data_IF_381700897628
#
_entry.id   IF_381700897628
#
_cell.length_a   1.000
_cell.length_b   1.000
_cell.length_c   1.000
_cell.angle_alpha   90.00
_cell.angle_beta   90.00
_cell.angle_gamma   90.00
#
_symmetry.space_group_name_H-M   'P 1'
#
loop_
_entity.id
_entity.type
_entity.pdbx_description
1 polymer ?
#
# COMPACT_ATOMS: atom_id res chain seq x y z
N UNK A 1 9.87 12.29 -18.43
CA UNK A 1 9.48 11.30 -17.57
C UNK A 1 9.98 11.14 -16.16
N UNK A 2 9.73 11.43 -14.86
CA UNK A 2 10.89 10.97 -13.92
C UNK A 2 11.95 9.77 -14.24
N UNK A 3 12.70 9.94 -13.87
CA UNK A 3 13.53 8.60 -13.77
C UNK A 3 13.50 8.10 -12.31
N UNK A 4 13.25 6.91 -12.37
CA UNK A 4 12.88 6.12 -10.91
C UNK A 4 13.97 5.70 -10.55
N UNK A 5 14.89 5.58 -11.45
CA UNK A 5 16.80 4.82 -10.84
C UNK A 5 16.92 4.87 -9.68
N UNK A 6 17.11 4.25 -8.44
CA UNK A 6 17.74 4.47 -7.10
C UNK A 6 16.71 5.15 -6.43
N UNK A 7 15.65 5.10 -6.84
CA UNK A 7 14.57 6.07 -5.88
C UNK A 7 14.02 4.69 -5.05
N UNK A 8 13.45 5.10 -3.78
CA UNK A 8 13.41 4.34 -2.58
C UNK A 8 12.01 4.71 -2.39
N UNK A 9 11.42 3.01 -2.28
CA UNK A 9 10.12 2.90 -2.06
C UNK A 9 10.22 2.03 -0.81
N UNK A 10 8.71 2.13 0.56
CA UNK A 10 8.45 1.78 1.43
C UNK A 10 7.41 1.20 0.99
N UNK A 11 6.55 -0.40 0.94
CA UNK A 11 5.88 -0.79 1.30
C UNK A 11 5.08 -1.74 2.45
N UNK A 12 4.38 -0.85 2.68
CA UNK A 12 3.78 -1.67 4.13
C UNK A 12 2.48 -2.98 3.56
N UNK A 13 2.98 -4.08 4.50
CA UNK A 13 1.87 -5.59 4.00
C UNK A 13 2.64 -5.55 2.52
N UNK A 14 4.20 -5.72 2.57
CA UNK A 14 4.79 -5.85 1.16
C UNK A 14 5.32 -7.74 1.13
N UNK A 15 4.88 -8.78 1.67
CA UNK A 15 5.08 -9.68 1.78
C UNK A 15 4.48 -10.59 1.04
N UNK A 16 3.09 -10.33 0.47
CA UNK A 16 2.55 -10.98 -0.68
C UNK A 16 1.60 -10.36 -1.45
N UNK A 17 0.48 -10.93 -1.94
CA UNK A 17 -0.49 -9.58 -2.56
C UNK A 17 0.26 -8.73 -3.51
N UNK A 18 -0.87 -7.35 -3.52
CA UNK A 18 -0.66 -6.26 -4.05
C UNK A 18 1.01 -5.71 -3.40
N UNK A 19 1.27 -5.88 -2.65
CA UNK A 19 2.68 -5.44 -1.94
C UNK A 19 3.74 -5.52 -2.53
N UNK A 20 3.73 -7.27 -2.70
CA UNK A 20 4.45 -7.79 -3.19
C UNK A 20 5.00 -7.57 -5.01
N UNK A 21 3.63 -7.73 -5.91
CA UNK A 21 3.87 -7.64 -6.90
C UNK A 21 4.06 -6.22 -7.33
N UNK A 22 3.71 -4.91 -6.55
CA UNK A 22 4.12 -3.65 -6.33
C UNK A 22 5.60 -3.50 -6.29
N UNK A 23 6.04 -4.10 -4.98
CA UNK A 23 7.70 -4.58 -5.08
C UNK A 23 8.53 -4.76 -5.94
N UNK A 24 7.79 -5.80 -6.88
CA UNK A 24 8.65 -6.59 -7.86
C UNK A 24 8.84 -5.22 -9.10
N UNK A 25 7.48 -4.91 -9.54
CA UNK A 25 7.52 -3.96 -10.61
C UNK A 25 7.94 -2.31 -10.37
N UNK A 26 8.59 -2.04 -9.03
CA UNK A 26 9.41 -0.78 -8.83
C UNK A 26 10.65 -1.26 -8.93
N UNK A 27 11.09 -2.65 -8.71
CA UNK A 27 12.00 -3.27 -8.84
C UNK A 27 12.85 -3.84 -10.09
N UNK A 28 12.12 -4.15 -10.91
CA UNK A 28 12.08 -4.05 -12.58
C UNK A 28 12.31 -3.03 -13.59
N UNK A 29 11.82 -1.52 -12.83
CA UNK A 29 11.99 -0.43 -12.77
C UNK A 29 13.43 0.63 -12.40
N UNK A 30 13.89 -0.48 -11.73
CA UNK A 30 15.08 0.66 -11.05
C UNK A 30 15.32 1.10 -9.78
N UNK A 31 14.06 0.86 -9.13
CA UNK A 31 13.97 1.64 -7.59
C UNK A 31 14.69 0.48 -6.84
N UNK A 32 14.79 0.88 -5.82
CA UNK A 32 15.33 0.08 -4.42
C UNK A 32 13.92 0.17 -3.57
N UNK A 33 13.64 -1.33 -2.92
CA UNK A 33 12.26 -0.94 -2.28
C UNK A 33 12.37 -1.30 -0.68
N UNK A 34 12.12 -1.21 0.02
CA UNK A 34 11.60 -1.45 1.41
C UNK A 34 10.39 -2.15 1.80
N UNK A 35 10.28 -3.45 2.34
CA UNK A 35 8.84 -4.43 2.19
C UNK A 35 8.58 -4.88 3.94
N UNK A 36 7.55 -4.77 4.46
CA UNK A 36 7.31 -4.92 5.41
C UNK A 36 6.07 -6.40 5.94
N UNK A 37 6.26 -7.03 6.74
CA UNK A 37 5.57 -7.31 7.35
C UNK A 37 5.17 -7.80 8.89
N UNK A 38 4.64 -8.28 9.14
CA UNK A 38 4.08 -8.23 11.16
C UNK A 38 5.72 -9.61 11.48
N UNK A 39 5.49 -10.35 10.76
CA UNK A 39 6.76 -11.64 10.59
C UNK A 39 7.73 -11.09 9.62
N UNK A 40 9.09 -10.88 10.53
CA UNK A 40 9.90 -10.88 9.87
C UNK A 40 10.67 -12.01 8.70
N UNK A 41 10.01 -12.78 9.41
CA UNK A 41 10.67 -14.32 8.26
C UNK A 41 10.01 -14.26 7.11
N UNK A 42 8.91 -13.45 7.02
CA UNK A 42 7.80 -13.99 6.00
C UNK A 42 8.44 -12.44 4.96
N UNK A 43 8.71 -11.17 5.67
CA UNK A 43 9.02 -9.94 4.93
C UNK A 43 10.44 -11.26 3.91
N UNK A 44 11.17 -11.34 4.82
CA UNK A 44 12.75 -11.86 4.67
C UNK A 44 12.32 -12.81 3.28
N UNK A 45 11.88 -13.97 3.24
CA UNK A 45 11.53 -14.99 2.74
C UNK A 45 10.62 -14.14 0.78
N UNK A 46 10.00 -12.90 1.37
CA UNK A 46 9.40 -12.12 0.31
C UNK A 46 10.67 -11.50 -0.81
N UNK A 47 11.20 -10.92 0.20
CA UNK A 47 12.82 -10.05 -0.41
C UNK A 47 14.12 -10.95 -0.90
N UNK A 48 13.82 -11.99 -0.79
CA UNK A 48 14.56 -13.04 -1.56
C UNK A 48 14.05 -13.17 -2.59
N UNK A 49 12.82 -13.98 -2.60
CA UNK A 49 12.42 -13.93 -3.82
C UNK A 49 12.48 -12.49 -5.15
N UNK A 50 12.33 -11.69 -3.99
CA UNK A 50 12.51 -10.07 -5.49
C UNK A 50 13.89 -10.08 -5.70
N UNK A 51 15.03 -10.33 -5.03
CA UNK A 51 16.43 -9.73 -5.24
C UNK A 51 16.99 -10.59 -4.40
N UNK A 52 18.64 -10.95 -4.98
CA UNK A 52 19.52 -11.56 -4.19
C UNK A 52 20.37 -10.62 -3.79
N UNK A 53 20.23 -9.18 -4.35
CA UNK A 53 21.00 -8.22 -3.97
C UNK A 53 20.25 -7.02 -3.07
N UNK A 54 20.97 -7.05 -1.67
CA UNK A 54 20.76 -6.49 -0.09
C UNK A 54 20.85 -5.37 -0.45
N UNK A 55 20.80 -4.80 -1.49
CA UNK A 55 21.15 -3.13 -1.63
C UNK A 55 20.28 -2.60 -2.24
N UNK A 56 19.20 -3.33 -2.56
CA UNK A 56 17.93 -3.10 -3.72
C UNK A 56 16.75 -3.60 -2.57
N UNK A 57 16.70 -4.06 -1.92
CA UNK A 57 15.37 -4.74 -0.98
C UNK A 57 15.46 -4.98 0.16
N UNK A 58 15.22 -4.33 1.47
CA UNK A 58 15.13 -4.03 2.90
C UNK A 58 13.99 -4.46 3.50
N UNK A 59 14.25 -5.93 3.80
CA UNK A 59 13.15 -6.79 4.96
C UNK A 59 13.16 -6.23 6.26
N UNK A 60 12.15 -5.49 6.60
CA UNK A 60 11.86 -5.10 7.82
C UNK A 60 10.79 -5.63 8.13
N UNK A 61 10.25 -5.98 9.50
CA UNK A 61 9.34 -5.69 10.71
C UNK A 61 8.51 -4.66 11.11
N UNK A 62 7.44 -5.06 10.44
CA UNK A 62 6.47 -3.63 11.08
C UNK A 62 5.53 -4.09 11.60
N UNK A 63 4.72 -3.46 11.90
CA UNK A 63 2.73 -3.72 12.73
C UNK A 63 2.39 -2.44 12.89
N UNK A 64 1.48 -1.85 11.05
CA UNK A 64 1.45 -0.79 11.03
C UNK A 64 0.22 -0.18 11.93
N UNK A 65 -0.50 -1.12 12.49
CA UNK A 65 -1.02 -0.98 14.31
C UNK A 65 -0.29 0.40 15.37
N UNK A 66 1.17 -0.09 15.49
CA UNK A 66 1.59 0.55 16.18
C UNK A 66 2.65 2.01 15.74
N UNK A 67 2.50 2.90 16.13
CA UNK A 67 3.16 4.27 15.93
C UNK A 67 4.44 3.81 15.82
N UNK A 68 5.11 3.57 17.06
CA UNK A 68 6.56 3.11 17.37
C UNK A 68 6.95 2.32 15.71
N UNK A 69 6.39 0.90 15.61
CA UNK A 69 7.00 0.22 14.43
C UNK A 69 6.91 0.82 13.44
N UNK A 70 6.14 1.64 13.45
CA UNK A 70 6.49 2.68 11.90
C UNK A 70 7.15 3.60 11.34
N UNK A 71 7.74 4.30 12.87
CA UNK A 71 8.89 5.01 13.64
C UNK A 71 10.24 4.42 13.26
N UNK A 72 10.25 3.24 13.73
CA UNK A 72 11.71 2.16 13.61
C UNK A 72 12.12 2.08 11.91
N UNK A 73 10.82 1.75 11.56
CA UNK A 73 10.65 0.72 10.46
C UNK A 73 11.08 2.29 9.25
N UNK A 74 10.74 3.15 9.23
CA UNK A 74 10.96 4.50 8.42
C UNK A 74 12.41 4.43 8.76
N UNK A 75 12.82 4.88 9.98
CA UNK A 75 14.11 5.11 10.53
C UNK A 75 15.13 4.24 10.20
N UNK A 76 14.90 3.07 10.09
CA UNK A 76 15.75 1.78 9.29
C UNK A 76 16.10 2.07 7.62
N UNK A 77 14.71 2.37 6.76
CA UNK A 77 14.67 2.12 5.23
C UNK A 77 15.77 4.10 5.44
N UNK A 78 15.75 4.94 5.56
CA UNK A 78 16.43 5.89 5.80
C UNK A 78 17.61 5.97 5.87
N UNK A 79 18.08 5.32 7.13
CA UNK A 79 19.72 4.64 7.29
C UNK A 79 20.35 3.48 6.27
N UNK A 80 19.30 2.82 5.96
CA UNK A 80 19.87 2.09 5.15
C UNK A 80 19.82 2.94 3.63
N UNK A 81 19.00 3.32 2.83
CA UNK A 81 19.11 3.77 1.90
C UNK A 81 19.49 5.71 1.42
N UNK A 82 19.41 6.18 2.45
CA UNK A 82 20.14 7.22 2.65
C UNK A 82 18.12 8.13 2.49
N UNK A 83 17.30 7.82 1.75
CA UNK A 83 16.37 9.07 1.85
C UNK A 83 14.67 7.70 1.51
N UNK A 84 13.98 8.43 1.06
CA UNK A 84 12.62 7.55 0.95
C UNK A 84 11.74 9.13 0.10
N UNK A 85 11.31 7.82 -0.83
CA UNK A 85 10.93 9.04 -2.17
C UNK A 85 9.09 8.29 -2.26
N UNK A 86 8.97 6.95 -1.76
CA UNK A 86 7.62 6.80 -2.22
C UNK A 86 6.92 6.06 -1.13
N UNK A 87 5.81 6.43 -0.19
CA UNK A 87 5.26 5.31 0.47
C UNK A 87 4.14 4.81 0.18
N UNK A 88 4.06 3.17 -0.31
CA UNK A 88 2.88 2.79 -0.22
C UNK A 88 2.10 1.85 0.69
N UNK A 89 1.21 2.89 1.34
CA UNK A 89 0.54 1.87 2.12
C UNK A 89 -0.64 1.26 1.92
N UNK A 90 -0.38 -0.11 2.45
CA UNK A 90 -0.97 -0.98 1.27
C UNK A 90 -0.98 -1.85 2.24
N UNK A 91 -0.97 -2.12 3.29
CA UNK A 91 -1.22 -2.94 4.60
C UNK A 91 -2.92 -2.93 4.68
N UNK A 92 -3.19 -4.19 5.09
CA UNK A 92 -4.59 -3.99 5.17
C UNK A 92 -5.57 -5.66 5.87
N UNK A 93 -6.39 -5.64 5.79
CA UNK A 93 -7.23 -6.83 6.50
C UNK A 93 -8.66 -6.87 6.01
N UNK A 94 -9.37 -7.85 6.27
CA UNK A 94 -11.12 -7.75 6.15
C UNK A 94 -11.65 -8.49 6.96
N UNK A 95 -12.26 -8.43 7.35
CA UNK A 95 -13.42 -9.21 8.37
C UNK A 95 -14.70 -9.02 7.89
N UNK A 96 -15.47 -9.74 7.41
CA UNK A 96 -16.82 -9.66 7.09
C UNK A 96 -17.62 -10.85 7.76
N UNK A 97 -18.73 -9.87 8.25
CA UNK A 97 -19.71 -10.58 9.17
C UNK A 97 -20.87 -9.55 9.08
N UNK A 98 -21.81 -9.93 9.55
CA UNK A 98 -23.23 -9.42 9.77
C UNK A 98 -22.94 -8.14 10.83
N UNK A 99 -23.69 -6.93 10.82
CA UNK A 99 -23.50 -6.33 12.17
C UNK A 99 -23.85 -7.02 13.59
N UNK A 100 -25.14 -7.56 13.66
CA UNK A 100 -25.12 -8.43 14.23
C UNK A 100 -24.18 -9.63 15.52
N UNK A 101 -23.17 -9.82 14.03
CA UNK A 101 -22.06 -11.43 14.39
C UNK A 101 -20.48 -10.57 14.60
N UNK A 102 -20.34 -9.17 13.77
CA UNK A 102 -19.56 -8.64 13.91
C UNK A 102 -18.94 -8.47 15.32
N UNK A 103 -17.90 -9.17 15.59
CA UNK A 103 -16.93 -8.81 16.91
C UNK A 103 -16.68 -7.46 17.28
N UNK A 104 -16.29 -7.25 18.24
CA UNK A 104 -15.28 -5.74 18.90
C UNK A 104 -14.18 -5.81 18.20
N UNK A 105 -13.68 -6.78 18.24
CA UNK A 105 -12.17 -7.20 18.06
C UNK A 105 -11.91 -7.39 16.35
N UNK A 106 -12.86 -8.04 15.42
CA UNK A 106 -12.88 -7.63 14.15
C UNK A 106 -13.18 -6.26 13.75
N UNK A 107 -13.68 -5.52 14.18
CA UNK A 107 -14.08 -3.99 14.04
C UNK A 107 -12.47 -3.42 14.12
N UNK A 108 -11.94 -3.92 15.85
CA UNK A 108 -10.60 -3.09 15.85
C UNK A 108 -9.35 -3.65 14.99
N UNK A 109 -9.37 -4.85 14.69
CA UNK A 109 -8.47 -5.01 13.52
C UNK A 109 -8.72 -4.49 12.68
N UNK A 110 -9.69 -4.17 11.96
CA UNK A 110 -10.12 -3.70 10.49
C UNK A 110 -9.61 -2.13 10.55
N UNK A 111 -10.08 -1.50 11.54
CA UNK A 111 -10.11 -0.38 12.01
C UNK A 111 -8.12 0.66 11.59
N UNK A 112 -7.81 -0.39 12.99
CA UNK A 112 -6.29 -0.15 13.14
C UNK A 112 -5.57 -0.70 12.42
N UNK A 113 -5.91 -1.81 11.61
CA UNK A 113 -4.78 -2.16 10.53
C UNK A 113 -4.95 -1.19 8.87
N UNK A 114 -6.21 -1.00 8.95
CA UNK A 114 -6.60 -0.12 7.62
C UNK A 114 -6.29 1.36 7.24
N UNK A 115 -6.99 1.96 8.36
CA UNK A 115 -7.65 3.08 8.67
C UNK A 115 -6.01 3.73 9.75
N UNK A 116 -6.06 3.56 11.03
CA UNK A 116 -5.11 3.68 11.89
C UNK A 116 -3.80 3.56 11.35
N UNK A 117 -3.83 2.48 10.86
CA UNK A 117 -1.91 2.20 10.57
C UNK A 117 -2.07 2.59 9.17
N UNK A 118 -2.73 3.17 8.66
CA UNK A 118 -1.98 4.09 7.09
C UNK A 118 -2.23 5.58 7.82
N UNK A 119 -2.30 6.13 9.01
CA UNK A 119 -1.91 7.19 9.56
C UNK A 119 -0.76 7.14 10.09
N UNK A 120 -0.35 6.13 10.58
CA UNK A 120 0.77 5.68 11.19
C UNK A 120 1.73 5.80 10.11
N UNK A 121 1.95 5.05 9.10
CA UNK A 121 2.72 5.13 8.22
C UNK A 121 2.96 6.39 7.54
N UNK A 122 2.08 7.20 6.99
CA UNK A 122 2.54 8.63 6.69
C UNK A 122 2.86 9.40 7.74
N UNK A 123 2.70 9.77 8.91
CA UNK A 123 3.01 10.04 10.23
C UNK A 123 4.41 9.96 10.57
N UNK A 124 4.59 8.66 10.37
CA UNK A 124 6.36 8.12 10.70
C UNK A 124 6.98 8.78 9.54
N UNK A 125 6.76 8.51 7.64
CA UNK A 125 7.44 9.28 7.07
C UNK A 125 7.51 10.42 6.16
N UNK A 126 6.51 11.36 6.85
CA UNK A 126 6.01 12.90 6.27
C UNK A 126 7.25 13.34 6.75
N UNK A 127 8.52 13.63 6.95
CA UNK A 127 9.80 14.59 6.93
C UNK A 127 10.16 13.95 5.83
N UNK A 128 10.99 12.88 6.17
CA UNK A 128 11.33 12.49 4.61
C UNK A 128 10.96 12.21 3.15
N UNK A 129 9.45 12.35 3.40
CA UNK A 129 8.76 12.63 1.84
C UNK A 129 8.75 14.38 1.78
N UNK A 130 9.02 15.16 2.97
CA UNK A 130 9.22 15.99 2.22
C UNK A 130 10.55 17.15 2.34
N UNK A 131 11.22 16.17 2.53
CA UNK A 131 12.33 15.97 2.02
C UNK A 131 12.65 15.69 0.57
N UNK A 132 12.27 14.87 -0.27
CA UNK A 132 12.16 13.43 -1.34
C UNK A 132 10.95 14.87 -2.21
N UNK A 133 10.26 15.67 -1.30
CA UNK A 133 9.08 15.83 -2.89
C UNK A 133 8.45 15.04 -3.50
N UNK A 134 8.39 13.38 -1.82
CA UNK A 134 8.20 12.43 -2.83
C UNK A 134 6.31 12.29 -2.87
N UNK A 135 6.05 10.86 -3.13
CA UNK A 135 4.71 10.47 -3.39
C UNK A 135 4.44 9.44 -2.26
N UNK A 136 2.86 9.44 -1.49
CA UNK A 136 2.22 8.72 -1.04
C UNK A 136 1.07 7.89 -1.67
N UNK A 137 1.31 6.60 -1.89
CA UNK A 137 0.25 6.19 -2.94
C UNK A 137 -0.80 4.79 -1.52
N UNK A 138 -2.08 5.05 -1.18
CA UNK A 138 -2.89 4.52 -0.72
C UNK A 138 -3.26 3.50 -1.18
N UNK A 139 -3.72 2.19 -0.96
CA UNK A 139 -4.40 0.95 -1.30
C UNK A 139 -5.63 1.11 -0.80
N UNK A 140 -6.50 1.81 -0.99
CA UNK A 140 -8.09 1.97 -0.63
C UNK A 140 -8.77 0.31 -1.18
N UNK A 141 -9.93 0.63 -2.01
CA UNK A 141 -10.93 -0.51 -2.09
C UNK A 141 -11.96 0.24 -3.42
N UNK A 142 -12.58 0.01 -4.10
CA UNK A 142 -14.19 0.31 -4.19
C UNK A 142 -15.04 -0.09 -3.30
N UNK A 143 -14.66 -0.55 -2.38
CA UNK A 143 -15.60 -0.53 -0.88
C UNK A 143 -15.58 0.96 -0.60
N UNK A 144 -14.56 1.70 -1.11
CA UNK A 144 -14.29 3.14 -0.18
C UNK A 144 -15.49 3.93 -0.85
N UNK A 145 -16.03 3.35 -1.98
CA UNK A 145 -17.02 4.16 -2.53
C UNK A 145 -18.06 3.34 -3.11
N UNK A 146 -18.62 2.22 -2.61
CA UNK A 146 -19.36 1.07 -2.76
C UNK A 146 -19.55 0.75 -1.81
N UNK A 147 -21.04 0.41 -0.78
CA UNK A 147 -21.09 -0.41 -0.21
C UNK A 147 -21.28 -1.72 -0.10
N UNK A 148 -21.36 -2.93 0.48
CA UNK A 148 -22.03 -4.22 0.25
C UNK A 148 -22.56 -5.09 1.70
N UNK A 149 -22.91 -5.88 1.31
CA UNK A 149 -23.94 -6.59 2.90
C UNK A 149 -22.63 -7.38 3.73
N UNK A 150 -22.44 -7.57 4.54
CA UNK A 150 -21.86 -8.15 5.50
C UNK A 150 -20.40 -7.40 5.67
N UNK A 151 -20.29 -6.06 5.31
CA UNK A 151 -18.89 -5.19 4.85
C UNK A 151 -18.62 -3.95 5.47
N UNK A 152 -19.42 -4.26 6.65
CA UNK A 152 -19.61 -2.57 7.65
C UNK A 152 -18.17 -2.23 8.44
N UNK A 153 -17.44 -2.92 9.11
CA UNK A 153 -16.51 -2.47 9.08
C UNK A 153 -15.00 -2.06 8.17
N UNK A 154 -15.09 -3.04 7.28
CA UNK A 154 -14.59 -2.98 6.23
C UNK A 154 -14.80 -1.70 5.25
N UNK A 155 -15.96 -1.57 4.67
CA UNK A 155 -16.55 -0.18 4.32
C UNK A 155 -16.34 0.84 5.06
N UNK A 156 -16.49 1.27 6.47
CA UNK A 156 -16.21 2.12 7.48
C UNK A 156 -14.69 2.67 7.14
N UNK A 157 -13.60 1.40 7.18
CA UNK A 157 -11.52 1.89 7.04
C UNK A 157 -12.09 2.11 5.70
N UNK A 158 -12.69 1.76 4.46
CA UNK A 158 -11.84 2.21 3.19
C UNK A 158 -12.41 3.36 2.75
N UNK A 159 -13.91 3.65 3.48
CA UNK A 159 -14.51 5.04 3.06
C UNK A 159 -13.50 5.62 4.07
N UNK A 160 -13.23 5.69 4.75
CA UNK A 160 -12.39 6.50 5.90
C UNK A 160 -11.06 7.16 5.69
N UNK A 161 -10.67 5.60 4.81
CA UNK A 161 -9.48 6.04 3.99
C UNK A 161 -9.26 6.76 2.66
N UNK A 162 -10.23 7.07 2.10
CA UNK A 162 -10.43 7.34 1.03
C UNK A 162 -10.41 9.53 1.46
N UNK A 163 -11.35 9.81 2.28
CA UNK A 163 -11.67 10.76 3.33
C UNK A 163 -10.16 11.52 3.32
N UNK A 164 -9.35 10.67 4.11
CA UNK A 164 -8.02 10.70 4.97
C UNK A 164 -7.31 11.01 4.10
N UNK A 165 -7.25 10.53 2.83
CA UNK A 165 -6.13 10.28 1.83
C UNK A 165 -6.39 11.88 1.05
N UNK A 166 -7.22 12.23 0.53
CA UNK A 166 -7.69 13.31 -0.05
C UNK A 166 -7.43 14.62 0.77
N UNK A 167 -7.93 14.18 1.51
CA UNK A 167 -7.64 15.27 3.11
C UNK A 167 -5.97 15.71 3.25
N UNK A 168 -5.25 14.74 2.96
CA UNK A 168 -3.47 14.55 3.46
C UNK A 168 -3.03 15.31 2.38
N UNK A 169 -3.59 14.80 1.11
CA UNK A 169 -3.09 15.57 -0.14
C UNK A 169 -3.36 17.23 -0.32
N UNK A 170 -4.34 18.01 0.29
CA UNK A 170 -4.67 18.97 0.51
C UNK A 170 -3.64 19.70 0.97
N UNK A 171 -3.02 18.75 2.19
CA UNK A 171 -2.19 19.41 3.32
C UNK A 171 -0.73 19.48 2.91
N UNK A 172 -0.31 18.37 1.82
CA UNK A 172 1.20 17.85 1.72
C UNK A 172 1.07 18.97 0.04
N UNK A 173 0.32 19.30 -0.77
CA UNK A 173 1.02 19.28 -1.91
C UNK A 173 1.79 21.03 -1.56
N UNK A 174 1.38 21.64 -0.56
CA UNK A 174 2.79 23.21 -0.48
C UNK A 174 3.97 22.56 -0.60
N UNK A 175 4.24 21.20 0.26
CA UNK A 175 5.58 20.66 0.20
C UNK A 175 6.01 20.06 -1.07
N UNK A 176 5.15 19.90 -1.90
CA UNK A 176 5.39 19.66 -3.35
C UNK A 176 5.18 17.68 -2.84
N UNK A 177 4.46 17.31 -1.83
CA UNK A 177 4.23 15.88 -1.88
C UNK A 177 2.83 15.64 -2.49
N UNK A 178 3.04 14.50 -3.33
CA UNK A 178 1.84 14.57 -3.63
C UNK A 178 1.30 12.69 -2.84
N UNK A 179 -0.23 12.83 -3.19
CA UNK A 179 -1.13 11.80 -2.61
C UNK A 179 -1.75 11.26 -3.68
N UNK A 180 -2.02 9.84 -3.78
CA UNK A 180 -3.02 9.29 -5.06
C UNK A 180 -3.65 8.15 -3.75
N UNK A 181 -5.29 7.46 -4.45
CA UNK A 181 -5.96 6.91 -3.69
C UNK A 181 -6.21 6.03 -4.42
N UNK A 182 -5.46 4.32 -4.66
CA UNK A 182 -5.48 3.78 -5.59
C UNK A 182 -6.67 3.10 -4.92
N UNK A 183 -8.04 2.87 -5.66
CA UNK A 183 -9.32 2.03 -5.45
C UNK A 183 -9.26 0.63 -6.09
N UNK A 184 -8.69 -0.49 -5.94
CA UNK A 184 -9.01 -2.01 -6.86
C UNK A 184 -10.63 -2.50 -6.50
N UNK A 185 -10.65 -2.94 -7.65
CA UNK A 185 -12.23 -4.16 -7.42
C UNK A 185 -11.49 -5.21 -6.97
N UNK A 186 -12.06 -6.55 -7.55
CA UNK A 186 -10.99 -7.82 -7.39
C UNK A 186 -9.99 -8.00 -7.84
N UNK A 187 -8.95 -8.12 -6.87
CA UNK A 187 -7.09 -8.22 -6.88
C UNK A 187 -7.10 -10.27 -6.56
N UNK A 188 -6.60 -10.70 -7.74
CA UNK A 188 -5.97 -12.26 -7.55
C UNK A 188 -4.96 -12.53 -5.83
N UNK A 189 -5.46 -12.17 -4.91
CA UNK A 189 -4.71 -12.04 -3.59
C UNK A 189 -4.83 -13.13 -2.66
N UNK A 190 -4.00 -13.44 -1.77
CA UNK A 190 -4.37 -14.05 -0.43
C UNK A 190 -5.12 -13.33 0.93
N UNK A 191 -6.19 -12.48 0.12
CA UNK A 191 -7.09 -11.33 0.99
C UNK A 191 -7.67 -12.12 1.42
N UNK A 192 -8.54 -12.31 2.65
CA UNK A 192 -9.02 -13.03 3.35
C UNK A 192 -9.23 -14.64 3.38
N UNK A 193 -8.22 -15.20 3.19
CA UNK A 193 -7.88 -16.64 3.09
C UNK A 193 -8.00 -17.42 2.24
N UNK A 194 -8.33 -16.84 0.91
CA UNK A 194 -8.37 -17.12 -0.37
C UNK A 194 -6.80 -17.45 -0.90
N UNK A 195 -6.44 -18.27 -1.61
CA UNK A 195 -5.37 -19.01 -2.43
C UNK A 195 -5.52 -18.63 -4.22
N UNK A 196 -4.52 -17.34 -4.78
CA UNK A 196 -4.92 -17.41 -5.68
C UNK A 196 -4.30 -18.73 -6.87
N UNK A 197 -5.84 -18.81 -7.82
CA UNK A 197 -5.19 -20.09 -8.81
C UNK A 197 -5.61 -19.46 -10.10
N UNK A 198 -5.67 -20.64 -10.99
CA UNK A 198 -5.87 -20.34 -12.95
C UNK A 198 -7.67 -19.53 -12.75
N UNK A 199 -8.25 -19.98 -11.84
CA UNK A 199 -9.63 -19.43 -11.86
C UNK A 199 -9.65 -17.41 -11.44
N UNK A 200 -8.42 -17.08 -11.63
CA UNK A 200 -8.07 -15.72 -10.73
C UNK A 200 -7.63 -15.23 -12.03
N UNK A 201 -7.58 -15.60 -13.49
CA UNK A 201 -6.79 -15.26 -14.39
C UNK A 201 -7.58 -13.79 -15.06
N UNK A 202 -9.22 -13.53 -14.65
CA UNK A 202 -9.84 -12.97 -15.08
C UNK A 202 -10.21 -10.93 -14.03
N UNK A 203 -9.16 -11.57 -12.60
CA UNK A 203 -8.88 -10.22 -11.69
C UNK A 203 -7.59 -9.80 -12.29
N UNK A 204 -7.46 -8.39 -11.40
CA UNK A 204 -6.40 -7.54 -11.22
C UNK A 204 -5.45 -8.38 -11.03
N UNK A 205 -4.02 -8.55 -11.58
CA UNK A 205 -3.07 -9.40 -11.26
C UNK A 205 -2.44 -8.01 -10.14
N UNK A 206 -1.50 -8.67 -9.17
CA UNK A 206 -0.74 -7.62 -8.24
C UNK A 206 0.17 -6.66 -8.68
N UNK A 207 1.13 -7.22 -10.24
CA UNK A 207 1.44 -6.76 -10.90
C UNK A 207 1.21 -5.50 -11.44
N UNK A 208 -0.20 -5.42 -12.17
CA UNK A 208 -1.31 -4.51 -12.98
C UNK A 208 -0.95 -3.56 -11.92
N UNK A 209 -1.24 -3.40 -10.61
CA UNK A 209 -1.25 -2.44 -9.98
C UNK A 209 0.16 -1.89 -9.68
N UNK A 210 0.70 -2.50 -9.59
CA UNK A 210 2.49 -2.05 -9.85
C UNK A 210 2.86 -1.15 -10.96
N UNK A 211 2.18 -1.47 -11.99
CA UNK A 211 3.07 -0.81 -13.56
C UNK A 211 1.73 0.28 -13.06
N UNK A 212 0.25 0.60 -12.84
CA UNK A 212 -0.04 1.64 -12.50
C UNK A 212 0.54 2.57 -11.41
N UNK A 213 1.52 2.28 -10.72
CA UNK A 213 2.16 2.86 -9.68
C UNK A 213 3.51 3.41 -10.26
N UNK A 214 3.76 2.80 -11.14
CA UNK A 214 4.81 3.26 -11.74
C UNK A 214 4.25 4.33 -13.02
N UNK A 215 3.33 4.13 -13.48
CA UNK A 215 2.99 5.15 -14.80
C UNK A 215 2.68 6.38 -14.09
N UNK A 216 1.99 6.40 -12.43
CA UNK A 216 1.71 7.66 -11.43
C UNK A 216 2.80 8.47 -11.48
N UNK A 217 4.29 7.36 -10.69
CA UNK A 217 5.57 7.87 -10.37
C UNK A 217 6.15 8.68 -11.79
N UNK A 218 6.02 8.45 -13.04
CA UNK A 218 6.75 9.05 -14.23
C UNK A 218 5.85 10.16 -14.72
N UNK A 219 4.45 10.47 -14.47
CA UNK A 219 3.80 11.16 -14.65
C UNK A 219 4.19 12.70 -14.77
N UNK A 220 4.12 13.77 -15.57
CA UNK A 220 4.72 15.33 -15.29
C UNK A 220 4.33 16.06 -13.94
N UNK A 221 5.38 16.48 -13.26
CA UNK A 221 5.03 17.03 -12.19
C UNK A 221 3.95 17.84 -11.51
N UNK A 222 3.46 18.33 -12.23
CA UNK A 222 2.33 19.04 -12.46
C UNK A 222 0.76 18.46 -12.61
N UNK A 223 0.76 16.94 -12.72
CA UNK A 223 -0.44 16.34 -12.83
C UNK A 223 -0.62 15.36 -11.64
N UNK A 224 -1.65 15.12 -11.08
CA UNK A 224 -2.02 14.67 -9.93
C UNK A 224 -3.25 13.50 -9.92
N UNK A 225 -3.79 12.81 -10.95
CA UNK A 225 -4.88 11.80 -10.21
C UNK A 225 -4.90 11.36 -9.12
N UNK A 226 -5.72 12.47 -8.29
CA UNK A 226 -5.39 12.01 -6.93
C UNK A 226 -6.58 10.97 -6.62
N UNK A 227 -7.42 10.14 -7.55
CA UNK A 227 -8.52 9.33 -6.98
C UNK A 227 -8.37 8.35 -8.01
N UNK A 228 -8.30 7.10 -8.01
CA UNK A 228 -7.68 6.33 -9.56
C UNK A 228 -8.94 5.17 -8.76
N UNK A 229 -10.24 4.57 -9.34
CA UNK A 229 -11.23 3.64 -9.31
C UNK A 229 -10.71 2.51 -10.43
N UNK A 230 -9.91 1.08 -10.15
CA UNK A 230 -9.75 0.01 -11.13
C UNK A 230 -10.53 -1.15 -11.34
N UNK A 231 -11.11 -1.56 -12.19
CA UNK A 231 -12.07 -2.64 -12.11
C UNK A 231 -11.20 -3.86 -13.20
N UNK A 232 -11.53 -4.85 -12.77
CA UNK A 232 -11.37 -6.31 -13.53
C UNK A 232 -12.46 -5.32 -15.26
N UNK A 233 -11.66 -6.04 -16.56
CA UNK A 233 -12.58 -5.54 -17.32
C UNK A 233 -13.42 -6.14 -17.69
N UNK A 234 -13.13 -7.74 -17.66
CA UNK A 234 -14.98 -8.43 -17.73
C UNK A 234 -14.64 -9.21 -15.83
N UNK A 235 -15.92 -8.94 -15.19
CA UNK A 235 -16.38 -9.59 -14.22
C UNK A 235 -16.57 -10.83 -14.20
N UNK A 236 -16.15 -11.68 -13.00
CA UNK A 236 -16.16 -12.97 -12.98
C UNK A 236 -17.55 -13.14 -12.97
N UNK A 237 -17.79 -14.69 -13.05
CA UNK A 237 -19.50 -15.22 -13.86
C UNK A 237 -19.47 -15.47 -12.19
#
# INVERSE_FOLDING_TARGET
MMNLTNKVAYITGGSKGIGLGVAKTLLDNGMRVAITSRHLSAAKEAAASLSSDESKVLALQSDVSSMQSEVDAIKAVTEHFGQLDVLVANAGVGHFASIESLTEQDWKDTIDTNLTGVFNSVKASIDALKQSKGYIITIASLAGTNFFENGSAYNASKFGLVGFSQAIMLDLRKYGVKVTTIMPGSVATYFNGHVPNDADAWKIQPEDVGQMITDLLQMHPRTLPSKIEVRPTIPGK
#
